data_IF_752400998852
#
_entry.id   IF_752400998852
#
_cell.length_a   1.000
_cell.length_b   1.000
_cell.length_c   1.000
_cell.angle_alpha   90.00
_cell.angle_beta   90.00
_cell.angle_gamma   90.00
#
_symmetry.space_group_name_H-M   'P 1'
#
loop_
_entity.id
_entity.type
_entity.pdbx_description
1 polymer ?
#
# COMPACT_ATOMS: atom_id res chain seq x y z
N UNK A 1 -2.48 -28.55 -7.39
CA UNK A 1 -1.58 -27.57 -7.49
C UNK A 1 -1.25 -26.24 -6.87
N UNK A 2 -0.58 -25.97 -6.09
CA UNK A 2 -0.54 -25.25 -5.26
C UNK A 2 0.28 -24.04 -5.81
N UNK A 3 -0.34 -23.15 -6.51
CA UNK A 3 0.57 -21.91 -7.34
C UNK A 3 1.27 -21.26 -6.12
N UNK A 4 2.54 -21.22 -6.13
CA UNK A 4 3.18 -20.19 -5.29
C UNK A 4 2.72 -18.95 -6.24
N UNK A 5 2.14 -17.95 -5.24
CA UNK A 5 1.90 -16.26 -5.73
C UNK A 5 3.05 -15.49 -5.53
N UNK A 6 4.25 -15.30 -7.07
CA UNK A 6 5.08 -15.08 -6.66
C UNK A 6 5.09 -12.91 -7.12
N UNK A 7 5.04 -12.58 -5.96
CA UNK A 7 4.88 -10.83 -5.98
C UNK A 7 5.87 -10.45 -6.77
N UNK A 8 5.91 -10.02 -8.21
CA UNK A 8 7.24 -9.10 -8.45
C UNK A 8 7.10 -7.38 -8.13
N UNK A 9 8.18 -7.11 -7.94
CA UNK A 9 8.23 -5.54 -7.08
C UNK A 9 9.06 -5.06 -8.41
N UNK A 10 8.89 -3.91 -8.93
CA UNK A 10 9.74 -2.88 -10.02
C UNK A 10 10.02 -1.51 -9.49
N UNK A 11 10.42 -1.28 -9.64
CA UNK A 11 10.69 0.48 -9.64
C UNK A 11 10.56 1.38 -10.98
N UNK A 12 9.56 2.30 -10.51
CA UNK A 12 9.39 3.37 -11.31
C UNK A 12 9.31 4.82 -10.90
N UNK A 13 9.76 5.54 -12.46
CA UNK A 13 9.76 6.69 -12.31
C UNK A 13 8.91 7.99 -12.83
N UNK A 14 8.38 7.41 -13.37
CA UNK A 14 7.32 7.99 -14.35
C UNK A 14 6.25 8.70 -13.60
N UNK A 15 5.37 9.06 -14.11
CA UNK A 15 4.50 10.41 -13.84
C UNK A 15 3.04 9.06 -13.07
N UNK A 16 3.20 9.44 -11.64
CA UNK A 16 2.25 8.84 -10.60
C UNK A 16 0.80 8.73 -11.38
N UNK A 17 0.36 9.87 -12.07
CA UNK A 17 -0.69 10.34 -13.10
C UNK A 17 -1.51 9.41 -13.60
N UNK A 18 0.08 8.75 -14.71
CA UNK A 18 0.07 7.60 -15.57
C UNK A 18 -0.22 6.37 -15.50
N UNK A 19 0.14 5.87 -13.84
CA UNK A 19 0.07 4.29 -13.60
C UNK A 19 -1.16 3.43 -13.92
N UNK A 20 -1.04 2.66 -14.86
CA UNK A 20 -2.52 1.99 -14.89
C UNK A 20 -2.14 1.01 -13.94
N UNK A 21 -2.72 0.69 -12.58
CA UNK A 21 -2.49 0.00 -11.80
C UNK A 21 -4.28 -0.54 -11.01
N UNK A 22 -4.79 -1.16 -9.97
CA UNK A 22 -5.96 -1.82 -9.27
C UNK A 22 -6.25 -0.71 -8.62
N UNK A 23 -4.46 0.16 -7.69
CA UNK A 23 -4.97 0.87 -6.34
C UNK A 23 -2.98 1.28 -6.68
N UNK A 24 -3.25 3.04 -6.47
CA UNK A 24 -2.13 4.07 -6.40
C UNK A 24 -2.07 4.28 -4.82
N UNK A 25 -1.67 3.81 -3.74
CA UNK A 25 -1.20 3.63 -2.32
C UNK A 25 -0.66 5.41 -2.30
N UNK A 26 -0.59 6.21 -1.64
CA UNK A 26 0.21 7.49 -0.89
C UNK A 26 -0.10 7.61 0.56
N UNK A 27 1.19 7.50 0.85
CA UNK A 27 1.30 8.15 2.51
C UNK A 27 0.50 9.39 2.58
N UNK A 28 -0.47 10.02 3.84
CA UNK A 28 -0.73 10.95 4.13
C UNK A 28 0.30 12.08 4.84
N UNK A 29 1.21 12.46 4.35
CA UNK A 29 2.93 13.04 4.79
C UNK A 29 3.06 14.23 4.38
N UNK A 30 1.70 14.59 3.52
CA UNK A 30 2.10 15.90 2.45
C UNK A 30 3.62 15.27 1.45
N UNK A 31 4.41 14.54 1.36
CA UNK A 31 5.59 14.68 0.86
C UNK A 31 5.93 13.88 -0.71
N UNK A 32 4.18 13.37 -1.35
CA UNK A 32 3.89 12.86 -2.56
C UNK A 32 3.01 13.80 -2.83
N UNK A 33 3.13 14.32 -4.18
CA UNK A 33 2.12 15.22 -5.08
C UNK A 33 1.67 14.22 -6.43
N UNK A 34 0.55 13.99 -6.15
CA UNK A 34 -0.06 13.16 -7.50
C UNK A 34 -0.58 13.78 -8.69
N UNK A 35 -1.49 14.99 -8.14
CA UNK A 35 -2.28 15.81 -9.43
C UNK A 35 -2.96 16.81 -8.71
N UNK A 36 -3.14 17.37 -9.41
CA UNK A 36 -3.77 18.87 -8.88
C UNK A 36 -5.13 18.78 -8.19
N UNK A 37 -5.70 18.09 -9.14
CA UNK A 37 -7.61 17.72 -8.33
C UNK A 37 -7.58 16.75 -7.21
N UNK A 38 -6.53 16.43 -7.18
CA UNK A 38 -6.36 14.58 -6.29
C UNK A 38 -5.77 15.43 -5.06
N UNK A 39 -4.60 16.20 -5.09
CA UNK A 39 -4.10 16.84 -3.71
C UNK A 39 -5.57 17.98 -3.41
N UNK A 40 -6.09 18.45 -3.86
CA UNK A 40 -7.27 19.49 -3.47
C UNK A 40 -7.90 18.76 -2.95
N UNK A 41 -8.50 17.58 -3.30
CA UNK A 41 -9.39 16.91 -2.84
C UNK A 41 -8.93 16.15 -1.08
N UNK A 42 -8.20 15.87 -1.60
CA UNK A 42 -7.75 14.59 -0.20
C UNK A 42 -7.22 16.29 1.01
N UNK A 43 -6.53 16.92 0.96
CA UNK A 43 -7.18 18.44 1.42
C UNK A 43 -8.59 19.14 1.62
N UNK A 44 -9.19 18.78 1.28
CA UNK A 44 -10.63 18.59 1.46
C UNK A 44 -11.02 17.61 2.48
N UNK A 45 -10.46 16.86 1.91
CA UNK A 45 -10.98 15.37 3.08
C UNK A 45 -10.31 15.90 4.36
N UNK A 46 -9.17 16.33 4.30
CA UNK A 46 -8.42 16.36 6.02
C UNK A 46 -9.13 17.55 6.53
N UNK A 47 -9.38 18.62 5.60
CA UNK A 47 -9.76 19.39 6.97
C UNK A 47 -11.62 19.53 7.19
N UNK A 48 -12.47 18.50 6.62
CA UNK A 48 -13.33 17.89 6.60
C UNK A 48 -13.43 16.99 8.25
N UNK A 49 -12.16 16.17 8.00
CA UNK A 49 -11.76 15.36 8.99
C UNK A 49 -12.39 13.99 8.57
N UNK A 50 -12.59 13.95 7.19
CA UNK A 50 -12.62 12.57 6.83
C UNK A 50 -11.57 11.20 6.63
N UNK A 51 -10.44 12.15 6.83
CA UNK A 51 -9.51 11.49 7.04
C UNK A 51 -8.36 12.38 7.93
N UNK A 52 -8.01 11.60 8.66
CA UNK A 52 -6.80 12.14 9.68
C UNK A 52 -5.79 12.02 9.65
N UNK A 53 -4.70 11.09 8.39
CA UNK A 53 -3.52 10.74 8.65
C UNK A 53 -2.90 9.95 10.22
N UNK A 54 -4.05 9.51 11.11
CA UNK A 54 -3.48 8.75 11.39
C UNK A 54 -2.56 7.69 11.04
N UNK A 55 -1.29 6.80 11.93
CA UNK A 55 -1.17 5.61 11.85
C UNK A 55 -2.07 4.31 11.91
N UNK A 56 -1.94 3.73 10.37
CA UNK A 56 -3.05 2.68 10.26
C UNK A 56 -4.52 2.84 9.70
N UNK A 57 -4.54 4.49 9.64
CA UNK A 57 -5.80 4.84 8.97
C UNK A 57 -5.68 4.40 7.57
N UNK A 58 -6.69 3.81 6.72
CA UNK A 58 -7.31 3.68 5.62
C UNK A 58 -7.85 3.84 4.91
N UNK A 59 -7.88 5.19 4.22
CA UNK A 59 -9.69 5.57 3.37
C UNK A 59 -8.58 5.13 1.50
N UNK A 60 -9.87 4.58 0.91
CA UNK A 60 -10.10 4.29 -0.60
C UNK A 60 -10.94 5.27 -1.56
N UNK A 61 -10.43 6.18 -2.48
CA UNK A 61 -10.99 6.80 -3.09
C UNK A 61 -11.37 5.76 -4.50
N UNK A 62 -12.42 5.45 -4.99
CA UNK A 62 -13.16 4.57 -6.15
C UNK A 62 -13.01 6.05 -7.62
N UNK A 63 -11.83 5.47 -8.37
CA UNK A 63 -11.94 5.82 -9.58
C UNK A 63 -12.07 7.26 -9.97
N UNK A 64 -10.45 7.91 -9.03
CA UNK A 64 -9.93 9.25 -8.81
C UNK A 64 -9.59 10.51 -10.05
N UNK A 65 -10.12 11.54 -9.72
CA UNK A 65 -9.83 12.09 -11.10
C UNK A 65 -8.34 12.66 -10.98
N UNK A 66 -8.13 12.92 -13.15
CA UNK A 66 -6.47 12.95 -13.23
C UNK A 66 -5.60 11.70 -12.87
N UNK A 67 -6.52 10.21 -12.20
CA UNK A 67 -5.05 9.54 -12.59
C UNK A 67 -5.67 8.28 -13.35
N UNK A 68 -5.12 7.39 -13.75
CA UNK A 68 -4.92 6.44 -14.70
C UNK A 68 -5.60 4.96 -13.53
N UNK A 69 -4.48 5.04 -12.29
CA UNK A 69 -4.83 4.26 -11.41
C UNK A 69 -7.17 4.04 -11.11
N UNK A 70 -6.93 2.66 -10.68
CA UNK A 70 -8.46 2.66 -10.78
C UNK A 70 -9.30 2.82 -9.40
N UNK A 71 -8.35 3.50 -8.49
CA UNK A 71 -8.73 3.46 -6.94
C UNK A 71 -7.17 4.21 -6.52
N UNK A 72 -7.53 5.09 -5.56
CA UNK A 72 -6.56 5.93 -4.48
C UNK A 72 -6.71 5.43 -2.93
N UNK A 73 -5.48 4.63 -2.74
CA UNK A 73 -5.66 4.32 -1.11
C UNK A 73 -4.64 5.22 -0.19
N UNK A 74 -5.16 6.17 0.43
CA UNK A 74 -4.78 7.01 1.30
C UNK A 74 -4.29 6.42 2.39
N UNK A 75 -3.00 6.41 2.81
CA UNK A 75 -2.30 5.82 4.07
C UNK A 75 -2.14 6.71 5.33
N UNK A 76 -2.80 6.44 6.43
CA UNK A 76 -2.26 7.15 7.68
C UNK A 76 -0.95 6.85 8.16
N UNK A 77 0.03 8.07 8.28
CA UNK A 77 1.41 7.36 8.49
C UNK A 77 2.22 8.96 9.99
N UNK A 78 0.69 9.16 10.46
CA UNK A 78 1.00 10.24 11.39
C UNK A 78 1.74 11.53 10.95
N UNK A 79 2.91 11.98 11.50
CA UNK A 79 3.39 13.47 11.07
C UNK A 79 4.61 13.04 9.99
N UNK A 80 5.31 12.37 9.90
CA UNK A 80 6.59 11.85 8.86
C UNK A 80 6.32 10.66 8.49
N UNK A 81 6.72 9.76 7.52
CA UNK A 81 7.21 8.96 6.68
C UNK A 81 8.56 8.40 7.04
N UNK A 82 8.83 7.65 8.21
CA UNK A 82 10.00 6.67 8.50
C UNK A 82 10.04 5.53 7.92
N UNK A 83 10.84 5.37 7.89
CA UNK A 83 11.46 3.13 7.61
C UNK A 83 10.18 2.43 8.14
N UNK A 84 9.87 2.59 9.24
CA UNK A 84 8.86 1.59 10.57
C UNK A 84 7.45 2.10 9.99
N UNK A 85 6.99 3.23 9.56
CA UNK A 85 5.83 3.79 9.21
C UNK A 85 5.85 3.03 7.75
N UNK A 86 6.89 3.80 6.58
CA UNK A 86 6.66 2.81 5.20
C UNK A 86 6.56 1.42 5.28
N UNK A 87 7.30 0.73 6.37
CA UNK A 87 7.11 -0.59 6.38
C UNK A 87 5.72 -1.40 6.45
N UNK A 88 5.52 -0.71 7.86
CA UNK A 88 3.78 -0.90 8.08
C UNK A 88 2.82 -0.76 7.44
N UNK A 89 2.95 0.46 6.53
CA UNK A 89 1.74 1.27 5.50
C UNK A 89 1.87 0.19 4.09
N UNK A 90 2.93 -0.30 3.50
CA UNK A 90 3.72 -0.87 2.71
C UNK A 90 2.58 -2.51 2.38
N UNK A 91 2.80 -3.43 4.02
CA UNK A 91 2.44 -4.28 4.34
C UNK A 91 0.66 -3.86 4.54
N UNK A 92 0.14 -3.46 4.94
CA UNK A 92 -1.06 -2.80 5.58
C UNK A 92 -1.94 -2.80 3.75
N UNK A 93 -0.70 -2.19 3.09
CA UNK A 93 -1.34 -1.87 1.50
C UNK A 93 -1.72 -3.09 1.02
N UNK A 94 -0.94 -4.07 1.21
CA UNK A 94 -0.79 -5.66 0.36
C UNK A 94 -2.21 -6.43 0.91
N UNK A 95 -1.84 -6.14 2.23
CA UNK A 95 -3.07 -6.97 2.54
C UNK A 95 -4.25 -6.94 1.99
N UNK A 96 -4.30 -5.08 2.59
CA UNK A 96 -6.22 -4.59 1.68
C UNK A 96 -6.19 -4.91 0.25
N UNK A 97 -5.20 -5.10 -0.28
CA UNK A 97 -5.23 -5.22 -2.34
C UNK A 97 -5.34 -7.00 -2.26
N UNK A 98 -4.88 -7.53 -1.24
CA UNK A 98 -4.78 -9.04 -1.23
C UNK A 98 -6.41 -8.97 -1.60
N UNK A 99 -6.75 -8.88 0.02
CA UNK A 99 -8.17 -9.21 0.24
C UNK A 99 -9.27 -8.87 -0.53
N UNK A 100 -8.98 -7.68 -1.67
CA UNK A 100 -9.77 -6.77 -2.52
C UNK A 100 -9.41 -7.98 -3.70
N UNK A 101 -8.61 -8.95 -3.83
CA UNK A 101 -7.87 -9.57 -5.44
C UNK A 101 -7.44 -8.48 -6.69
N UNK A 102 -6.70 -7.58 -5.87
CA UNK A 102 -6.02 -6.44 -6.65
C UNK A 102 -5.26 -7.44 -7.05
N UNK A 103 -4.39 -7.14 -8.30
CA UNK A 103 -3.22 -7.73 -9.39
C UNK A 103 -2.34 -6.81 -9.70
N UNK A 104 -2.59 -5.48 -10.14
CA UNK A 104 -1.26 -4.29 -9.70
C UNK A 104 -1.74 -3.23 -8.41
N UNK A 105 -0.75 -3.00 -7.73
CA UNK A 105 -0.28 -2.10 -6.78
C UNK A 105 0.80 -1.55 -6.95
N UNK A 106 0.55 0.22 -6.93
CA UNK A 106 1.75 0.89 -6.91
C UNK A 106 1.49 1.57 -5.65
N UNK A 107 2.79 2.10 -4.98
CA UNK A 107 3.26 2.65 -3.82
C UNK A 107 4.12 3.62 -4.35
N UNK A 108 3.41 5.10 -3.96
CA UNK A 108 4.34 6.12 -4.33
C UNK A 108 5.34 6.82 -2.84
N UNK A 109 6.54 7.05 -3.30
CA UNK A 109 7.26 7.62 -1.93
C UNK A 109 7.90 8.91 -2.99
N UNK A 110 8.09 9.87 -1.27
CA UNK A 110 8.56 11.09 -2.07
C UNK A 110 10.61 11.21 -1.96
N UNK A 111 10.97 9.73 -1.05
CA UNK A 111 11.93 9.39 -0.55
C UNK A 111 12.40 8.03 -0.79
N UNK A 112 13.33 8.63 -1.68
CA UNK A 112 14.27 6.88 -2.46
C UNK A 112 14.81 5.90 -1.11
N UNK A 113 15.10 6.74 -0.02
CA UNK A 113 15.89 5.85 0.82
C UNK A 113 14.83 4.91 1.88
N UNK A 114 13.78 5.07 1.59
CA UNK A 114 12.48 4.32 1.99
C UNK A 114 11.93 3.09 1.31
N UNK A 115 12.76 3.11 0.13
CA UNK A 115 12.41 1.74 -0.94
C UNK A 115 12.87 0.36 -0.41
N UNK A 116 13.67 0.24 0.37
CA UNK A 116 14.28 -1.06 1.19
C UNK A 116 12.77 -1.33 1.89
N UNK A 117 12.34 -0.49 3.11
CA UNK A 117 11.39 -0.56 4.01
C UNK A 117 10.63 -1.02 3.32
N UNK A 118 9.44 -0.33 2.19
CA UNK A 118 8.63 -0.63 1.59
C UNK A 118 8.72 -1.96 0.53
N UNK A 119 9.82 -2.53 0.23
CA UNK A 119 9.49 -3.47 -0.24
C UNK A 119 10.00 -4.63 0.88
N UNK A 120 10.18 -4.65 2.06
CA UNK A 120 10.33 -6.22 3.08
C UNK A 120 9.02 -5.81 3.71
N UNK A 121 8.14 -4.46 3.57
CA UNK A 121 6.79 -4.29 4.10
C UNK A 121 5.55 -5.11 3.29
N UNK A 122 6.42 -4.65 1.86
CA UNK A 122 5.16 -5.77 0.93
C UNK A 122 5.42 -7.25 0.90
N UNK A 123 6.44 -7.44 0.68
CA UNK A 123 7.13 -8.97 0.97
C UNK A 123 6.46 -9.52 2.27
N UNK A 124 6.57 -9.11 3.17
CA UNK A 124 6.02 -9.29 4.23
C UNK A 124 4.39 -9.58 4.80
N UNK A 125 3.60 -8.24 3.58
CA UNK A 125 2.39 -8.19 3.88
C UNK A 125 1.48 -9.04 2.95
N UNK A 126 2.22 -9.55 2.13
CA UNK A 126 1.70 -10.57 0.93
C UNK A 126 2.17 -11.69 1.60
N UNK A 127 2.24 -12.11 2.82
CA UNK A 127 3.25 -13.24 3.41
C UNK A 127 1.78 -13.82 3.97
N UNK A 128 1.56 -14.81 3.25
CA UNK A 128 0.51 -16.22 3.90
C UNK A 128 1.16 -17.01 4.07
N UNK A 129 1.01 -17.61 5.12
CA UNK A 129 1.52 -19.33 5.83
C UNK A 129 0.90 -20.33 4.76
N UNK A 130 1.71 -21.08 3.27
CA UNK A 130 0.76 -22.24 2.92
C UNK A 130 0.68 -23.38 3.97
N UNK A 131 0.70 -23.77 5.43
CA UNK A 131 1.33 -25.09 5.31
C UNK A 131 1.28 -25.55 7.00
N UNK A 132 0.51 -24.85 7.49
CA UNK A 132 -0.11 -25.11 9.12
C UNK A 132 -1.71 -25.51 9.20
N UNK A 133 -2.70 -25.25 8.34
CA UNK A 133 -3.70 -25.66 8.13
C UNK A 133 -4.09 -27.00 8.12
N UNK A 134 -4.01 -27.50 9.32
CA UNK A 134 -4.55 -29.12 9.44
C UNK A 134 -6.27 -29.12 9.02
N UNK A 135 -6.62 -30.50 8.36
CA UNK A 135 -7.22 -31.24 8.40
C UNK A 135 -5.74 -32.20 9.21
N UNK A 136 -6.12 -32.52 10.58
CA UNK A 136 -4.97 -33.23 11.61
C UNK A 136 -4.08 -33.62 11.29
N UNK A 137 -2.71 -33.33 11.99
CA UNK A 137 -1.88 -34.13 12.74
C UNK A 137 -0.66 -32.98 13.05
N UNK A 138 -0.58 -32.91 14.91
CA UNK A 138 1.03 -32.20 15.33
C UNK A 138 1.99 -32.38 14.50
N UNK A 139 2.44 -31.23 14.15
CA UNK A 139 4.73 -31.17 13.83
C UNK A 139 4.76 -31.16 14.75
N UNK A 140 5.64 -32.36 14.62
CA UNK A 140 7.01 -32.72 15.70
C UNK A 140 8.49 -31.54 14.95
N UNK A 141 8.56 -30.96 15.33
CA UNK A 141 10.01 -30.09 15.37
C UNK A 141 9.90 -29.36 16.34
N UNK A 142 10.93 -29.30 17.01
CA UNK A 142 11.19 -27.97 17.65
C UNK A 142 12.70 -26.60 17.18
N UNK A 143 13.18 -25.80 17.32
CA UNK A 143 14.01 -24.93 16.72
C UNK A 143 15.18 -24.71 16.60
#
# INVERSE_FOLDING_TARGET
MMRAIFMNISLNDGLLAELECDALVIPLDDGVSVGKEVDLQVAAMRKSGEVTGKLGEMTILHEPRELAASRLMLMGVDDALDANHAFRMAGQAVRAAQKRKFRRLAIALGDGQLIRAVAEGCAYGGYERPKYKSDDSASIVEE
#
